data_IF_936002809390
#
_entry.id   IF_936002809390
#
_cell.length_a   1.000
_cell.length_b   1.000
_cell.length_c   1.000
_cell.angle_alpha   90.00
_cell.angle_beta   90.00
_cell.angle_gamma   90.00
#
_symmetry.space_group_name_H-M   'P 1'
#
loop_
_entity.id
_entity.type
_entity.pdbx_description
1 polymer ?
#
# COMPACT_ATOMS: atom_id res chain seq x y z
N UNK A 1 8.87 -11.67 13.30
CA UNK A 1 7.97 -11.95 12.12
C UNK A 1 7.86 -11.19 10.72
N UNK A 2 7.64 -11.67 9.82
CA UNK A 2 8.07 -11.56 8.40
C UNK A 2 6.40 -10.39 8.45
N UNK A 3 6.52 -9.14 8.08
CA UNK A 3 6.05 -8.16 8.12
C UNK A 3 5.29 -8.18 6.36
N UNK A 4 5.91 -8.41 5.42
CA UNK A 4 5.64 -8.05 4.24
C UNK A 4 4.92 -9.59 3.42
N UNK A 5 4.86 -10.73 4.61
CA UNK A 5 4.20 -12.06 4.22
C UNK A 5 2.98 -12.55 5.50
N UNK A 6 3.03 -11.67 6.30
CA UNK A 6 1.61 -11.61 7.48
C UNK A 6 1.16 -10.74 7.70
N UNK A 7 -0.05 -10.73 7.62
CA UNK A 7 -0.99 -9.86 8.31
C UNK A 7 -1.59 -9.95 9.57
N UNK A 8 -1.91 -9.91 10.77
CA UNK A 8 -2.26 -10.40 11.66
C UNK A 8 -3.17 -9.69 12.84
N UNK A 9 -4.41 -9.82 12.58
CA UNK A 9 -5.61 -9.05 13.32
C UNK A 9 -6.23 -9.90 14.35
N UNK A 10 -6.06 -9.62 15.24
CA UNK A 10 -6.29 -10.07 16.63
C UNK A 10 -7.68 -8.82 17.10
N UNK A 11 -9.23 -9.52 16.89
CA UNK A 11 -10.35 -8.48 17.62
C UNK A 11 -10.44 -7.63 16.61
N UNK A 12 -10.60 -7.51 15.35
CA UNK A 12 -10.32 -6.69 14.21
C UNK A 12 -9.22 -5.46 14.30
N UNK A 13 -8.29 -5.89 15.01
CA UNK A 13 -6.80 -4.72 15.52
C UNK A 13 -5.85 -5.60 15.05
N UNK A 14 -5.20 -4.79 13.96
CA UNK A 14 -4.00 -5.00 13.19
C UNK A 14 -3.62 -5.27 14.59
N UNK A 15 -2.35 -6.34 14.68
CA UNK A 15 -1.49 -6.27 15.75
C UNK A 15 -0.02 -7.18 15.37
N UNK A 16 0.16 -7.02 14.46
CA UNK A 16 1.15 -7.76 13.28
C UNK A 16 2.81 -7.38 13.72
N UNK A 17 2.89 -6.03 13.76
CA UNK A 17 3.63 -5.26 14.85
C UNK A 17 4.64 -5.75 16.00
N UNK A 18 3.17 -6.07 16.95
CA UNK A 18 3.85 -6.10 18.56
C UNK A 18 3.62 -8.00 18.47
N UNK A 19 3.35 -8.84 17.13
CA UNK A 19 3.53 -10.31 16.91
C UNK A 19 4.84 -10.86 16.74
N UNK A 20 5.56 -11.79 18.36
CA UNK A 20 6.98 -11.96 17.20
C UNK A 20 6.58 -13.61 16.58
N UNK A 21 5.89 -14.74 17.14
CA UNK A 21 5.15 -15.21 16.57
C UNK A 21 3.88 -16.16 16.81
N UNK A 22 2.90 -16.67 15.81
CA UNK A 22 1.99 -17.42 16.06
C UNK A 22 2.05 -18.62 15.68
N UNK A 23 0.92 -19.56 15.97
CA UNK A 23 0.55 -21.25 15.56
C UNK A 23 -0.02 -21.38 15.96
N UNK A 24 -0.98 -22.76 15.09
CA UNK A 24 -2.08 -23.02 15.18
C UNK A 24 -2.18 -24.06 16.81
N UNK A 25 -2.60 -23.91 18.22
CA UNK A 25 -3.01 -24.95 18.82
C UNK A 25 -3.67 -25.41 18.82
N UNK A 26 -3.87 -26.86 18.78
CA UNK A 26 -5.43 -27.75 18.74
C UNK A 26 -6.53 -26.47 17.69
N UNK A 27 -7.38 -26.27 18.57
CA UNK A 27 -8.25 -25.28 17.92
C UNK A 27 -8.24 -23.90 18.25
N UNK A 28 -7.15 -23.19 18.54
CA UNK A 28 -7.15 -22.15 18.94
C UNK A 28 -5.31 -21.55 18.43
N UNK A 29 -5.48 -20.07 18.15
CA UNK A 29 -4.12 -19.95 18.42
C UNK A 29 -3.65 -19.29 19.07
N UNK A 30 -2.05 -19.78 19.30
CA UNK A 30 -0.90 -19.20 20.20
C UNK A 30 0.17 -18.35 19.58
N UNK A 31 -0.45 -17.31 20.46
CA UNK A 31 0.41 -16.12 20.42
C UNK A 31 1.37 -15.75 20.68
N UNK A 32 2.73 -15.63 20.60
CA UNK A 32 3.71 -14.47 21.41
C UNK A 32 3.94 -13.58 20.82
N UNK A 33 3.52 -12.26 21.94
CA UNK A 33 3.98 -11.19 21.68
C UNK A 33 5.22 -10.90 22.01
N UNK A 34 5.67 -9.55 20.93
CA UNK A 34 7.27 -8.81 21.29
C UNK A 34 7.79 -8.70 22.99
N UNK A 35 8.55 -8.40 23.10
CA UNK A 35 9.11 -7.60 24.49
C UNK A 35 8.29 -8.63 25.75
N UNK A 36 7.98 -9.47 25.35
CA UNK A 36 7.14 -10.99 26.75
C UNK A 36 7.60 -12.34 26.26
N UNK A 37 7.76 -13.09 26.84
CA UNK A 37 7.95 -14.56 27.04
C UNK A 37 6.45 -15.39 27.12
N UNK A 38 5.41 -14.54 27.69
CA UNK A 38 3.94 -15.20 27.91
C UNK A 38 3.53 -15.60 26.18
N UNK A 39 2.68 -16.82 25.98
CA UNK A 39 2.09 -17.17 24.78
C UNK A 39 0.82 -17.08 25.56
N UNK A 40 -0.30 -16.41 24.72
CA UNK A 40 -1.43 -15.67 24.47
C UNK A 40 -2.42 -16.54 23.93
N UNK A 41 -3.22 -17.13 24.11
CA UNK A 41 -4.61 -17.99 23.42
C UNK A 41 -5.46 -17.67 22.82
N UNK A 42 -6.16 -17.35 21.70
CA UNK A 42 -7.38 -17.19 21.01
C UNK A 42 -8.14 -17.50 20.34
N UNK A 43 -9.44 -17.99 19.94
CA UNK A 43 -10.10 -18.17 19.51
C UNK A 43 -9.75 -18.29 17.64
N UNK A 44 -10.39 -19.16 17.03
CA UNK A 44 -9.81 -18.88 15.51
C UNK A 44 -10.81 -17.94 15.26
N UNK A 45 -12.34 -17.77 15.19
CA UNK A 45 -13.00 -16.33 15.39
C UNK A 45 -12.50 -14.89 15.31
N UNK A 46 -11.30 -15.13 16.22
CA UNK A 46 -10.48 -13.29 17.00
C UNK A 46 -9.49 -13.18 16.58
N UNK A 47 -9.00 -14.42 15.27
CA UNK A 47 -7.83 -14.02 14.72
C UNK A 47 -7.83 -14.22 13.31
N UNK A 48 -7.78 -13.26 12.92
CA UNK A 48 -7.38 -13.30 10.87
C UNK A 48 -5.88 -13.50 10.64
N UNK A 49 -5.28 -14.69 10.14
CA UNK A 49 -3.76 -14.56 9.57
C UNK A 49 -4.10 -15.06 8.54
N UNK A 50 -3.40 -13.63 7.36
CA UNK A 50 -3.16 -13.57 6.56
C UNK A 50 -1.54 -13.86 5.88
N UNK A 51 -1.62 -15.02 4.95
CA UNK A 51 -0.03 -15.40 4.37
C UNK A 51 -0.06 -15.53 3.11
N UNK A 52 0.68 -15.58 2.12
CA UNK A 52 0.58 -16.34 0.85
C UNK A 52 0.56 -14.74 0.09
N UNK A 53 0.92 -13.47 -0.12
CA UNK A 53 0.49 -12.45 -0.47
C UNK A 53 0.73 -12.39 -2.06
N UNK A 54 0.21 -11.63 -2.75
CA UNK A 54 0.32 -11.38 -4.31
C UNK A 54 0.68 -10.65 -4.04
N UNK A 55 2.06 -10.32 -5.18
CA UNK A 55 2.96 -8.68 -5.40
C UNK A 55 2.21 -8.32 -6.62
N UNK A 56 1.79 -7.27 -6.25
CA UNK A 56 0.65 -6.25 -7.34
C UNK A 56 2.39 -5.16 -7.99
N UNK A 57 2.20 -5.28 -9.41
CA UNK A 57 3.14 -4.41 -10.45
C UNK A 57 2.19 -3.53 -10.39
N UNK A 58 3.35 -2.25 -10.06
CA UNK A 58 2.27 -0.81 -9.49
C UNK A 58 3.34 0.14 -10.89
N UNK A 59 4.40 -0.25 -11.70
CA UNK A 59 5.35 0.57 -12.02
C UNK A 59 4.48 1.54 -12.77
N UNK A 60 3.41 1.55 -13.21
CA UNK A 60 2.38 2.30 -14.06
C UNK A 60 1.45 3.08 -13.67
N UNK A 61 1.15 2.61 -12.09
CA UNK A 61 0.01 3.01 -11.43
C UNK A 61 0.06 4.04 -10.35
N UNK A 62 -0.49 5.17 -9.91
CA UNK A 62 -0.90 5.77 -8.95
C UNK A 62 -1.72 5.00 -7.19
N UNK A 63 -0.99 5.13 -6.25
CA UNK A 63 -1.45 4.61 -5.24
C UNK A 63 -1.80 6.01 -3.90
N UNK A 64 -3.23 5.83 -3.83
CA UNK A 64 -3.77 6.62 -2.95
C UNK A 64 -4.05 5.85 -1.64
N UNK A 65 -3.70 6.40 -0.70
CA UNK A 65 -4.20 5.67 0.75
C UNK A 65 -5.17 6.81 0.99
N UNK A 66 -6.62 6.55 1.72
CA UNK A 66 -7.32 7.13 1.85
C UNK A 66 -7.38 8.94 1.41
N UNK A 67 -7.25 9.23 0.05
CA UNK A 67 -7.28 10.14 -1.10
C UNK A 67 -5.91 10.58 -1.25
N UNK A 68 -5.04 10.11 -0.40
CA UNK A 68 -3.47 10.52 -0.82
C UNK A 68 -2.63 9.99 -1.56
N UNK A 69 -2.25 10.81 -2.48
CA UNK A 69 -1.14 10.25 -3.37
C UNK A 69 0.50 10.19 -2.46
N UNK A 70 0.27 8.80 -2.51
CA UNK A 70 1.26 8.29 -1.72
C UNK A 70 2.75 7.71 -2.62
N UNK A 71 3.90 8.33 -1.74
CA UNK A 71 5.20 8.26 -2.98
C UNK A 71 6.12 7.47 -2.08
N UNK A 72 7.20 7.19 -2.48
CA UNK A 72 8.50 6.91 -2.12
C UNK A 72 8.15 4.85 -1.64
N UNK A 73 7.11 3.91 -2.52
CA UNK A 73 6.33 2.99 -2.46
C UNK A 73 7.60 1.94 -3.07
N UNK A 74 8.29 0.95 -2.44
CA UNK A 74 8.97 -0.25 -2.88
C UNK A 74 8.78 -1.41 -3.29
N UNK A 75 7.26 -2.08 -2.63
CA UNK A 75 6.32 -3.11 -2.95
C UNK A 75 5.00 -3.10 -2.44
N UNK A 76 4.45 -3.42 -3.69
CA UNK A 76 2.91 -3.40 -2.87
C UNK A 76 2.37 -5.48 -2.71
N UNK A 77 2.11 -5.65 -1.69
CA UNK A 77 1.65 -6.71 -1.47
C UNK A 77 -0.24 -6.95 -1.61
N UNK A 78 -0.99 -7.69 -2.09
CA UNK A 78 -2.24 -7.84 -1.97
C UNK A 78 -2.59 -9.02 -1.34
N UNK A 79 -3.07 -9.42 0.43
CA UNK A 79 -3.44 -10.53 0.83
C UNK A 79 -4.86 -10.52 0.72
N UNK A 80 -4.87 -11.58 0.11
CA UNK A 80 -6.72 -12.29 -0.14
C UNK A 80 -7.06 -13.77 0.62
N UNK A 81 -7.78 -13.68 1.51
CA UNK A 81 -8.31 -15.09 1.95
C UNK A 81 -9.82 -14.50 2.36
N UNK A 82 -10.57 -15.49 1.87
CA UNK A 82 -11.85 -15.67 1.47
C UNK A 82 -12.77 -14.46 1.29
N UNK A 83 -13.34 -13.72 2.02
CA UNK A 83 -14.16 -12.32 1.66
C UNK A 83 -13.10 -11.13 2.40
N UNK A 84 -12.27 -11.36 2.65
CA UNK A 84 -11.23 -9.82 3.26
C UNK A 84 -9.83 -10.13 2.45
N UNK A 85 -9.64 -8.74 2.63
CA UNK A 85 -8.54 -8.05 1.62
C UNK A 85 -7.95 -7.56 2.28
N UNK A 86 -6.27 -7.10 2.57
CA UNK A 86 -5.57 -6.30 2.67
C UNK A 86 -4.38 -6.32 1.87
N UNK A 87 -4.05 -4.85 1.82
CA UNK A 87 -2.76 -4.60 1.23
C UNK A 87 -1.74 -4.07 2.45
N UNK A 88 -0.60 -4.93 1.78
CA UNK A 88 0.94 -4.57 2.82
C UNK A 88 1.52 -3.55 1.45
N UNK A 89 1.89 -2.31 1.55
CA UNK A 89 2.53 -1.65 1.33
C UNK A 89 4.34 -0.95 1.84
N UNK A 90 4.71 -1.45 1.22
CA UNK A 90 6.39 -1.38 1.93
C UNK A 90 6.94 0.27 0.96
N UNK A 91 7.11 1.11 1.62
CA UNK A 91 7.75 2.24 1.74
C UNK A 91 9.98 2.21 1.81
N UNK A 92 9.95 2.82 0.88
CA UNK A 92 11.36 3.21 1.25
C UNK A 92 11.92 2.97 2.43
N UNK A 93 13.01 2.34 2.84
CA UNK A 93 13.81 2.09 3.86
C UNK A 93 12.94 0.98 4.32
N UNK A 94 12.25 0.06 3.52
CA UNK A 94 11.68 -0.84 4.24
C UNK A 94 10.29 -0.73 5.36
N UNK A 95 9.83 0.46 5.76
CA UNK A 95 9.15 0.26 6.34
C UNK A 95 7.30 -0.11 5.75
N UNK A 96 7.01 -1.18 6.25
CA UNK A 96 6.14 -1.68 6.22
C UNK A 96 4.74 -1.17 6.48
N UNK A 97 3.41 -1.08 5.80
CA UNK A 97 2.10 -0.29 6.28
C UNK A 97 1.04 -1.50 5.80
N UNK A 98 -0.04 -1.82 6.67
CA UNK A 98 -1.11 -2.79 6.62
C UNK A 98 -2.20 -1.55 6.22
N UNK A 99 -3.07 -2.24 5.03
CA UNK A 99 -4.17 -0.96 4.87
C UNK A 99 -5.13 -2.03 4.40
N UNK A 100 -6.70 -1.65 4.81
CA UNK A 100 -7.87 -2.50 4.50
C UNK A 100 -8.21 -1.69 2.92
N UNK A 101 -8.47 -2.93 2.26
CA UNK A 101 -9.00 -2.35 0.18
C UNK A 101 -9.84 -1.56 0.26
N UNK A 102 -10.57 -0.82 1.58
CA UNK A 102 -11.55 0.67 1.31
C UNK A 102 -10.57 1.56 1.11
N UNK A 103 -9.36 1.26 2.31
CA UNK A 103 -8.34 2.45 2.17
C UNK A 103 -7.19 3.12 1.00
N UNK A 104 -7.34 1.88 0.18
CA UNK A 104 -6.33 1.95 -1.03
C UNK A 104 -7.13 2.19 -2.45
N UNK A 105 -7.02 2.75 -2.94
CA UNK A 105 -7.10 2.89 -4.50
C UNK A 105 -6.05 3.16 -5.63
N UNK A 106 -5.82 2.01 -6.15
CA UNK A 106 -4.99 1.80 -7.15
C UNK A 106 -5.49 1.97 -8.99
N UNK A 107 -4.67 3.61 -9.48
CA UNK A 107 -5.15 3.71 -10.53
C UNK A 107 -4.03 3.60 -11.66
N UNK A 108 -4.01 2.74 -12.21
CA UNK A 108 -2.84 2.81 -13.45
C UNK A 108 -3.03 4.21 -14.76
N UNK A 109 -1.88 4.68 -14.94
CA UNK A 109 -1.88 5.71 -15.58
C UNK A 109 -1.95 5.71 -17.02
N UNK A 110 -2.81 5.70 -17.41
CA UNK A 110 -3.35 6.10 -19.38
C UNK A 110 -1.78 6.75 -20.47
N UNK A 111 -1.34 7.14 -19.32
CA UNK A 111 0.25 8.11 -20.22
C UNK A 111 1.14 7.02 -20.47
N UNK A 112 1.15 5.70 -21.15
CA UNK A 112 1.98 5.01 -21.59
C UNK A 112 2.29 4.69 -22.67
N UNK A 113 3.66 4.38 -23.28
CA UNK A 113 3.37 3.94 -24.84
C UNK A 113 3.45 5.69 -25.62
N UNK A 114 2.60 5.72 -26.68
CA UNK A 114 2.86 7.15 -28.20
C UNK A 114 1.85 7.74 -27.20
N UNK A 115 0.98 7.89 -25.59
CA UNK A 115 0.36 8.61 -25.22
C UNK A 115 1.40 9.69 -24.65
N UNK A 116 2.49 9.27 -24.04
CA UNK A 116 3.73 9.64 -23.30
C UNK A 116 4.28 10.99 -24.26
N UNK A 117 4.54 10.67 -25.32
CA UNK A 117 5.35 11.04 -26.49
C UNK A 117 3.99 12.41 -26.87
N UNK A 118 2.74 11.94 -27.19
CA UNK A 118 1.63 12.96 -27.46
C UNK A 118 1.58 14.16 -26.64
N UNK A 119 1.49 13.73 -25.39
CA UNK A 119 1.51 14.58 -24.19
C UNK A 119 3.09 15.53 -23.93
N UNK A 120 4.22 15.05 -24.26
CA UNK A 120 5.57 15.63 -24.29
C UNK A 120 5.30 16.46 -25.19
N UNK A 121 4.90 16.46 -26.53
CA UNK A 121 4.61 17.37 -27.90
C UNK A 121 4.17 18.03 -27.68
N UNK A 122 2.58 17.73 -27.16
CA UNK A 122 1.60 19.15 -26.49
C UNK A 122 2.37 20.06 -25.10
N UNK A 123 3.41 19.56 -24.16
CA UNK A 123 3.75 20.30 -23.26
C UNK A 123 4.77 21.20 -24.47
N UNK A 124 5.58 20.34 -25.26
CA UNK A 124 5.98 21.67 -26.25
C UNK A 124 5.67 23.12 -26.60
N UNK A 125 4.56 22.40 -27.38
CA UNK A 125 3.69 23.42 -28.43
C UNK A 125 3.46 24.36 -26.95
N UNK A 126 2.84 23.77 -25.91
CA UNK A 126 2.04 24.90 -24.52
C UNK A 126 3.31 25.86 -24.28
N UNK A 127 5.02 25.40 -24.36
CA UNK A 127 5.63 26.00 -23.89
C UNK A 127 6.36 27.46 -24.73
N UNK A 128 6.11 27.11 -26.08
CA UNK A 128 6.01 27.98 -27.20
C UNK A 128 4.84 29.20 -27.25
N UNK A 129 4.08 28.30 -27.44
CA UNK A 129 2.92 29.28 -27.39
C UNK A 129 2.45 30.78 -26.42
N UNK A 130 2.68 31.96 -26.95
CA UNK A 130 2.71 32.55 -26.05
C UNK A 130 1.15 33.68 -25.26
N UNK A 131 0.51 32.73 -26.24
CA UNK A 131 -1.37 33.07 -25.81
C UNK A 131 -1.16 32.89 -24.14
N UNK A 132 -1.37 33.35 -23.11
CA UNK A 132 -1.93 33.78 -21.74
C UNK A 132 -0.38 34.03 -21.23
N UNK A 133 0.38 34.54 -22.19
CA UNK A 133 1.71 35.46 -21.35
C UNK A 133 0.70 36.49 -21.27
N UNK A 134 0.41 37.24 -20.16
CA UNK A 134 0.16 38.75 -20.03
C UNK A 134 1.25 39.24 -19.65
N UNK A 135 1.54 39.85 -21.28
CA UNK A 135 3.23 40.85 -20.90
C UNK A 135 2.69 42.45 -20.32
N UNK A 136 2.91 42.61 -19.18
CA UNK A 136 2.60 43.87 -18.65
C UNK A 136 3.54 43.78 -18.23
N UNK A 137 4.78 44.02 -19.20
CA UNK A 137 6.06 44.86 -18.76
C UNK A 137 6.29 45.88 -19.22
N UNK A 138 6.35 47.08 -18.51
CA UNK A 138 7.02 48.49 -18.77
C UNK A 138 6.84 48.93 -19.99
N UNK A 139 6.30 50.04 -19.38
CA UNK A 139 5.96 51.05 -19.68
C UNK A 139 6.66 52.43 -18.79
N UNK A 140 7.32 52.86 -18.98
CA UNK A 140 8.25 53.71 -18.36
C UNK A 140 7.49 55.10 -17.27
#
# INVERSE_FOLDING_TARGET
MNLENHIIIINGVDKTYQVDSIRLDGYKYAIKFQNTDKIYSYSRDNVLWLTNPITIDFENCHIFVNGINEKNIQAVHLFAQNTTKYYAITYSKGFVKHYSVSEVDIRRSCLTGEAINVFDYLKQCAGINTLGINVEDESS
#
